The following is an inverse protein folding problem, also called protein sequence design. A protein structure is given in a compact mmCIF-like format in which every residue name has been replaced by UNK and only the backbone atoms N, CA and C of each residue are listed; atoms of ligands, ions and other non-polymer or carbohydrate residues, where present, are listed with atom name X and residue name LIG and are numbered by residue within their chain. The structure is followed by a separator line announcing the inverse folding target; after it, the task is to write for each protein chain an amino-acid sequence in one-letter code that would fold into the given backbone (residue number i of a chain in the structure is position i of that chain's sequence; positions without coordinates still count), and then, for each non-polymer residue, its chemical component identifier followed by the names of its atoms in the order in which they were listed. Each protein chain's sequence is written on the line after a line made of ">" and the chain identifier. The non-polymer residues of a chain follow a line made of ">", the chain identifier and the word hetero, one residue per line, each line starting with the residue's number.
data_IF_338066151429
#
_entry.id   IF_338066151429
#
_cell.length_a   1.000
_cell.length_b   1.000
_cell.length_c   1.000
_cell.angle_alpha   90.00
_cell.angle_beta   90.00
_cell.angle_gamma   90.00
#
_symmetry.space_group_name_H-M   'P 1'
#
loop_
_entity.id
_entity.type
_entity.pdbx_description
1 polymer ?
#
# COMPACT_ATOMS: atom_id res chain seq x y z
N UNK A 1 10.88 -13.59 -7.41
CA UNK A 1 9.92 -13.62 -8.11
C UNK A 1 9.17 -11.98 -7.22
N UNK A 2 8.06 -11.26 -8.03
CA UNK A 2 7.21 -10.90 -6.81
C UNK A 2 5.68 -11.25 -7.23
N UNK A 3 4.87 -11.11 -6.15
CA UNK A 3 3.80 -11.53 -5.74
C UNK A 3 2.84 -10.66 -5.01
N UNK A 4 1.76 -10.51 -4.87
CA UNK A 4 0.19 -10.06 -3.84
C UNK A 4 0.03 -11.18 -3.24
N UNK A 5 0.22 -11.00 -1.98
CA UNK A 5 -0.58 -12.31 -1.18
C UNK A 5 -2.20 -11.15 -0.97
N UNK A 6 -3.43 -11.57 -1.25
CA UNK A 6 -4.28 -10.98 -0.56
C UNK A 6 -4.72 -11.29 0.94
N UNK A 7 -4.79 -10.36 1.68
CA UNK A 7 -4.98 -10.38 2.88
C UNK A 7 -6.42 -10.06 3.39
N UNK A 8 -7.46 -10.35 4.47
CA UNK A 8 -8.40 -10.35 4.51
C UNK A 8 -8.19 -9.02 5.23
N UNK A 9 -9.69 -7.99 5.58
CA UNK A 9 -9.03 -6.73 6.09
C UNK A 9 -9.79 -6.67 7.43
N UNK A 10 -8.64 -6.98 8.60
CA UNK A 10 -9.40 -6.87 9.92
C UNK A 10 -9.78 -6.06 10.82
N UNK A 11 -10.80 -5.08 10.70
CA UNK A 11 -11.26 -4.47 10.89
C UNK A 11 -12.79 -4.17 11.44
N UNK A 12 -12.86 -4.33 12.04
CA UNK A 12 -14.36 -4.16 12.69
C UNK A 12 -15.14 -5.97 12.49
N UNK A 13 -14.37 -6.62 12.32
CA UNK A 13 -14.68 -8.31 11.89
C UNK A 13 -15.06 -8.19 10.44
N UNK A 14 -15.07 -7.47 9.33
CA UNK A 14 -15.04 -7.87 7.96
C UNK A 14 -14.33 -8.56 7.38
N UNK A 15 -14.69 -10.15 7.90
CA UNK A 15 -14.00 -11.44 6.85
C UNK A 15 -13.80 -11.04 5.36
N UNK A 16 -12.51 -11.04 4.67
CA UNK A 16 -12.16 -10.98 3.53
C UNK A 16 -12.02 -12.62 3.21
N UNK A 17 -12.04 -12.73 1.86
CA UNK A 17 -12.40 -14.08 1.54
C UNK A 17 -11.07 -14.63 1.62
N UNK A 18 -10.02 -14.52 2.43
CA UNK A 18 -9.09 -15.26 2.89
C UNK A 18 -9.18 -15.48 4.58
N UNK A 19 -8.64 -16.81 4.77
CA UNK A 19 -8.64 -16.67 6.19
C UNK A 19 -6.93 -16.96 6.70
N UNK A 20 -6.63 -16.29 7.60
CA UNK A 20 -5.53 -16.39 8.03
C UNK A 20 -5.48 -17.42 9.37
N UNK A 21 -4.66 -18.10 9.83
CA UNK A 21 -4.61 -18.29 11.12
C UNK A 21 -4.56 -17.43 12.29
N UNK A 22 -5.40 -17.56 13.60
CA UNK A 22 -5.76 -16.59 14.21
C UNK A 22 -4.58 -15.24 14.66
N UNK A 23 -3.34 -15.88 15.33
CA UNK A 23 -2.24 -15.13 15.34
C UNK A 23 -1.98 -14.31 14.19
N UNK A 24 -1.86 -14.36 12.90
CA UNK A 24 -1.78 -13.50 12.23
C UNK A 24 -2.96 -12.60 11.52
N UNK A 25 -4.27 -13.12 12.02
CA UNK A 25 -5.58 -12.41 12.00
C UNK A 25 -5.55 -11.22 13.19
N UNK A 26 -4.90 -11.21 14.49
CA UNK A 26 -4.44 -10.43 15.23
C UNK A 26 -3.98 -9.51 15.45
N UNK A 27 -2.14 -9.87 14.47
CA UNK A 27 -0.89 -8.92 14.08
C UNK A 27 -1.35 -7.97 12.96
N UNK A 28 -2.65 -8.74 12.36
CA UNK A 28 -3.00 -7.99 10.86
C UNK A 28 -3.50 -6.85 11.08
N UNK A 29 -4.57 -7.25 11.96
CA UNK A 29 -6.07 -6.68 13.09
C UNK A 29 -5.22 -5.02 13.13
N UNK A 30 -4.14 -5.54 14.50
CA UNK A 30 -3.09 -4.18 14.94
C UNK A 30 -2.69 -2.84 14.17
N UNK A 31 -1.90 -3.46 12.68
CA UNK A 31 -1.32 -2.93 11.80
C UNK A 31 -2.51 -2.73 10.80
N UNK A 32 -3.90 -2.91 10.57
CA UNK A 32 -4.60 -2.66 9.90
C UNK A 32 -4.80 -1.43 10.51
N UNK A 33 -5.43 -1.56 12.15
CA UNK A 33 -6.03 -0.46 13.14
C UNK A 33 -5.22 0.85 12.86
N UNK A 34 -3.54 0.56 12.96
CA UNK A 34 -3.07 1.61 13.15
C UNK A 34 -3.03 2.00 11.59
N UNK A 35 -3.02 1.53 10.72
CA UNK A 35 -2.93 2.22 9.53
C UNK A 35 -4.13 2.72 8.80
N UNK A 36 -5.24 2.71 9.09
CA UNK A 36 -6.87 3.09 9.26
C UNK A 36 -7.07 4.27 9.92
N UNK A 37 -6.08 4.66 11.50
CA UNK A 37 -6.10 5.46 12.35
C UNK A 37 -5.28 6.80 11.07
N UNK A 38 -4.34 6.36 10.33
CA UNK A 38 -3.64 7.08 9.23
C UNK A 38 -4.40 7.72 8.37
N UNK A 39 -5.12 6.68 7.43
CA UNK A 39 -5.90 6.98 6.21
C UNK A 39 -6.75 7.46 6.44
N UNK A 40 -7.77 7.15 7.50
CA UNK A 40 -9.06 7.64 7.78
C UNK A 40 -9.50 9.02 7.62
N UNK A 41 -8.30 9.94 7.90
CA UNK A 41 -8.58 11.35 8.20
C UNK A 41 -8.53 12.05 6.74
N UNK A 42 -7.41 11.53 6.23
CA UNK A 42 -7.26 11.85 4.69
C UNK A 42 -8.03 12.06 3.66
N UNK A 43 -8.70 10.06 3.82
CA UNK A 43 -10.08 9.81 3.14
C UNK A 43 -11.43 10.62 3.59
N UNK A 44 -11.42 10.71 4.33
CA UNK A 44 -12.79 11.85 4.74
C UNK A 44 -12.69 13.31 4.41
N UNK A 45 -11.49 13.65 4.37
CA UNK A 45 -11.50 15.08 3.74
C UNK A 45 -11.38 15.26 2.17
N UNK A 46 -11.18 13.78 1.67
CA UNK A 46 -11.28 13.71 0.04
C UNK A 46 -12.56 13.29 -0.69
N UNK A 47 -12.93 12.39 0.16
CA UNK A 47 -14.32 11.76 0.01
C UNK A 47 -15.25 11.45 0.87
N UNK A 48 -16.65 12.15 0.72
CA UNK A 48 -17.78 11.86 2.55
C UNK A 48 -18.21 11.06 2.07
N UNK A 49 -17.43 9.45 1.73
CA UNK A 49 -18.36 8.41 1.77
C UNK A 49 -17.54 7.07 2.51
N UNK A 50 -18.12 6.32 2.47
CA UNK A 50 -17.61 5.05 3.10
C UNK A 50 -16.84 4.73 1.78
N UNK A 51 -15.28 4.52 2.12
CA UNK A 51 -14.70 3.36 1.19
C UNK A 51 -14.67 1.43 1.61
N UNK A 52 -14.74 1.13 0.16
CA UNK A 52 -14.37 -0.01 0.45
C UNK A 52 -12.89 -0.16 1.33
N UNK A 53 -12.42 -1.21 2.06
CA UNK A 53 -11.21 -1.24 2.33
C UNK A 53 -10.86 -2.68 1.98
N UNK A 54 -9.33 -2.66 1.23
CA UNK A 54 -8.99 -3.69 1.05
C UNK A 54 -7.21 -3.58 1.29
N UNK A 55 -7.28 -5.27 1.75
CA UNK A 55 -5.57 -5.29 1.81
C UNK A 55 -5.01 -6.53 1.39
N UNK A 56 -3.33 -5.99 1.55
CA UNK A 56 -2.52 -7.37 0.80
C UNK A 56 -1.23 -7.04 0.96
N UNK A 57 -0.94 -8.22 1.06
CA UNK A 57 1.03 -7.79 1.00
C UNK A 57 2.01 -8.30 -0.01
N UNK A 58 2.25 -6.98 -0.12
CA UNK A 58 3.64 -7.26 -1.43
C UNK A 58 4.81 -7.56 -1.05
N UNK A 59 4.80 -8.81 -1.75
CA UNK A 59 6.38 -9.86 -1.53
C UNK A 59 7.36 -9.66 -2.94
N UNK A 60 8.42 -8.99 -2.36
CA UNK A 60 9.74 -8.92 -3.61
C UNK A 60 10.54 -10.25 -2.92
N UNK A 61 10.63 -11.21 -3.99
CA UNK A 61 11.82 -12.23 -3.80
C UNK A 61 13.69 -11.40 -4.33
N UNK A 62 15.02 -12.13 -3.29
CA UNK A 62 15.88 -11.12 -4.12
C UNK A 62 15.96 -12.09 -5.32
N UNK A 63 16.31 -10.70 -6.25
CA UNK A 63 16.76 -10.64 -7.62
C UNK A 63 15.17 -10.29 -8.85
N UNK A 64 13.99 -9.70 -7.81
CA UNK A 64 13.03 -9.66 -8.79
C UNK A 64 13.33 -8.69 -9.43
N UNK A 65 12.34 -8.51 -10.51
CA UNK A 65 12.95 -7.06 -11.34
C UNK A 65 11.99 -5.97 -11.27
N UNK A 66 12.39 -4.87 -11.68
CA UNK A 66 11.78 -3.36 -11.37
C UNK A 66 10.35 -3.81 -12.27
N UNK A 67 9.12 -3.28 -11.70
CA UNK A 67 8.10 -3.29 -12.07
C UNK A 67 7.71 -1.88 -13.22
N UNK A 68 7.65 -2.15 -14.33
CA UNK A 68 7.07 -1.54 -14.82
C UNK A 68 6.18 -0.09 -14.45
N UNK A 69 6.34 1.33 -14.66
CA UNK A 69 5.87 2.36 -14.39
C UNK A 69 4.19 2.32 -14.37
N UNK A 70 3.03 2.40 -13.36
CA UNK A 70 1.93 2.18 -13.47
C UNK A 70 1.01 2.60 -12.56
N UNK A 71 -0.05 3.03 -12.60
CA UNK A 71 -1.23 3.08 -11.66
C UNK A 71 -1.51 2.21 -10.89
N UNK A 72 -2.18 1.91 -9.44
CA UNK A 72 -2.65 1.22 -9.50
C UNK A 72 -3.95 0.81 -9.20
N UNK A 73 -4.84 1.69 -9.82
CA UNK A 73 -6.54 1.33 -10.37
C UNK A 73 -6.87 2.79 -10.85
N UNK A 74 -8.29 2.79 -10.67
CA UNK A 74 -9.05 3.75 -11.01
C UNK A 74 -9.07 5.43 -10.48
N UNK A 75 -9.41 6.55 -10.67
CA UNK A 75 -9.30 7.31 -9.81
C UNK A 75 -10.51 7.26 -8.33
N UNK A 76 -9.93 7.77 -7.67
CA UNK A 76 -10.78 8.26 -6.47
C UNK A 76 -9.72 6.37 -5.33
N UNK A 77 -9.13 5.65 -5.98
CA UNK A 77 -7.97 5.07 -4.93
C UNK A 77 -7.24 5.48 -4.68
N UNK A 78 -7.17 5.20 -2.38
CA UNK A 78 -5.69 5.58 -1.85
C UNK A 78 -5.26 4.57 -1.93
N UNK A 79 -3.63 4.08 -2.15
CA UNK A 79 -3.20 3.11 -1.55
C UNK A 79 -2.15 3.84 -0.38
N UNK A 80 -1.93 2.95 0.60
CA UNK A 80 -1.61 2.68 1.99
C UNK A 80 -0.58 1.84 1.98
N UNK A 81 1.07 2.77 1.70
CA UNK A 81 1.87 1.16 1.91
C UNK A 81 2.71 1.48 3.32
N UNK A 82 2.74 0.24 4.32
CA UNK A 82 2.95 0.14 5.25
C UNK A 82 4.59 -0.63 4.99
N UNK A 83 5.54 -0.51 5.47
CA UNK A 83 6.98 -1.20 5.17
C UNK A 83 7.36 -1.98 6.31
N UNK A 84 6.79 -3.61 5.96
CA UNK A 84 7.06 -4.41 7.18
C UNK A 84 8.56 -4.79 7.13
N UNK A 85 9.54 -4.35 5.62
CA UNK A 85 10.88 -4.37 6.26
C UNK A 85 11.42 -2.91 6.16
N UNK A 86 12.84 -2.36 6.17
CA UNK A 86 13.51 -1.56 5.92
C UNK A 86 13.96 -1.17 4.61
N UNK A 87 13.58 -0.05 4.11
CA UNK A 87 13.54 0.33 2.37
C UNK A 87 15.32 0.78 2.64
N UNK A 88 15.95 -0.38 1.61
CA UNK A 88 17.19 -0.10 1.55
C UNK A 88 17.78 -0.04 0.12
N UNK A 89 18.74 0.85 -0.47
CA UNK A 89 18.59 0.71 -1.97
C UNK A 89 18.90 -0.46 -2.45
N UNK A 90 19.58 -1.65 -1.97
CA UNK A 90 19.69 -2.79 -2.41
C UNK A 90 18.52 -3.64 -2.37
N UNK A 91 17.21 -3.01 -1.65
CA UNK A 91 16.03 -4.28 -1.48
C UNK A 91 15.21 -3.50 -3.02
N UNK A 92 15.26 -2.75 -3.28
CA UNK A 92 14.17 -1.97 -4.90
C UNK A 92 13.20 -1.28 -4.22
N UNK A 93 13.13 -0.04 -2.92
CA UNK A 93 11.96 0.77 -2.65
C UNK A 93 11.09 0.86 -3.96
N UNK A 94 9.56 0.82 -3.52
CA UNK A 94 8.84 1.57 -4.56
C UNK A 94 9.09 2.58 -5.19
N UNK A 95 9.53 3.16 -6.00
CA UNK A 95 9.96 4.55 -7.12
C UNK A 95 8.42 5.45 -7.05
N UNK A 96 8.42 6.22 -6.76
CA UNK A 96 7.03 7.31 -7.03
C UNK A 96 7.23 8.09 -8.44
N UNK A 97 6.33 8.74 -8.97
CA UNK A 97 6.83 9.94 -10.20
C UNK A 97 5.39 10.80 -9.31
N UNK A 98 6.50 11.77 -8.35
CA UNK A 98 5.48 12.77 -8.00
C UNK A 98 5.02 14.29 -8.90
N UNK A 99 3.82 14.46 -8.48
CA UNK A 99 2.57 15.01 -9.52
C UNK A 99 2.14 14.14 -10.88
N UNK A 100 2.21 13.26 -11.17
CA UNK A 100 1.95 12.61 -12.28
C UNK A 100 0.38 11.95 -11.69
N UNK A 101 -0.43 12.50 -10.42
CA UNK A 101 -1.93 12.10 -10.09
C UNK A 101 -2.82 12.98 -10.99
N UNK A 102 -1.91 14.42 -11.58
CA UNK A 102 -3.09 15.26 -12.25
C UNK A 102 -2.56 15.11 -13.79
N UNK A 103 -2.35 13.96 -14.68
CA UNK A 103 -2.43 13.44 -15.88
C UNK A 103 -1.06 14.58 -16.68
N UNK A 104 -0.27 14.82 -16.32
CA UNK A 104 0.94 15.50 -16.77
C UNK A 104 1.80 15.22 -17.23
N UNK A 105 2.43 14.81 -18.45
CA UNK A 105 3.79 14.19 -19.03
C UNK A 105 5.16 14.83 -17.89
N UNK A 106 5.26 15.31 -16.89
CA UNK A 106 6.61 15.91 -16.57
C UNK A 106 7.24 14.52 -15.96
N UNK A 107 7.60 13.91 -17.04
CA UNK A 107 8.82 12.99 -17.01
C UNK A 107 10.13 13.61 -16.43
N UNK A 108 10.13 14.52 -15.56
CA UNK A 108 11.65 14.96 -14.93
C UNK A 108 11.61 15.22 -13.53
N UNK A 109 11.15 15.02 -12.65
CA UNK A 109 11.33 15.02 -11.51
C UNK A 109 11.60 13.31 -10.96
N UNK A 110 13.03 13.09 -10.63
CA UNK A 110 13.62 11.66 -9.96
C UNK A 110 12.69 11.89 -9.16
N UNK A 111 11.89 10.92 -8.06
CA UNK A 111 11.33 10.52 -7.34
C UNK A 111 12.21 10.80 -5.81
N UNK A 112 11.96 11.27 -4.79
CA UNK A 112 12.57 11.22 -3.85
C UNK A 112 12.48 10.16 -3.22
N UNK A 113 14.05 8.81 -3.14
CA UNK A 113 13.78 8.34 -1.93
C UNK A 113 13.51 8.19 -0.79
N UNK A 114 12.30 7.72 -0.54
CA UNK A 114 11.77 7.26 0.83
C UNK A 114 13.11 7.57 2.01
N UNK A 115 13.27 8.15 2.31
CA UNK A 115 14.47 8.09 3.47
C UNK A 115 13.99 7.36 4.25
N UNK A 116 14.23 6.90 5.83
CA UNK A 116 14.23 5.61 6.89
C UNK A 116 13.65 7.34 7.70
N UNK A 117 12.96 7.15 8.53
CA UNK A 117 12.34 8.01 9.71
C UNK A 117 13.77 7.63 10.72
#
# INVERSE_FOLDING_TARGET
>A
GRYDMPLPWCVDGQAGDVSLPVADEAAFGELHAAMDDVARPVVSELWPVSAEMRAGCVISEPGALAQPSHRDGPDGLVTVFAPLTAFVPRNGPTELSPATHRGGDDSSSLAPLLQPG
#
